data_IF_031168874014
#
_entry.id   IF_031168874014
#
_cell.length_a   1.000
_cell.length_b   1.000
_cell.length_c   1.000
_cell.angle_alpha   90.00
_cell.angle_beta   90.00
_cell.angle_gamma   90.00
#
_symmetry.space_group_name_H-M   'P 1'
#
loop_
_entity.id
_entity.type
_entity.pdbx_description
1 polymer ?
#
# COMPACT_ATOMS: atom_id res chain seq x y z
N UNK A 1 -24.91 -2.92 13.07
CA UNK A 1 -24.19 -1.77 12.42
C UNK A 1 -25.46 -1.51 11.05
N UNK A 2 -25.16 -0.01 11.14
CA UNK A 2 -25.84 0.23 9.54
C UNK A 2 -25.16 0.97 8.79
N UNK A 3 -25.03 0.35 7.51
CA UNK A 3 -24.09 1.54 6.40
C UNK A 3 -24.84 2.04 5.60
N UNK A 4 -24.34 3.21 5.38
CA UNK A 4 -25.20 3.85 4.37
C UNK A 4 -24.29 3.81 2.91
N UNK A 5 -24.94 4.14 1.97
CA UNK A 5 -23.77 4.30 0.58
C UNK A 5 -24.22 4.90 0.00
N UNK A 6 -23.31 5.84 -0.61
CA UNK A 6 -23.60 7.11 -2.02
C UNK A 6 -22.57 6.58 -3.21
N UNK A 7 -22.84 7.10 -4.18
CA UNK A 7 -22.36 6.97 -5.70
C UNK A 7 -21.79 8.08 -6.27
N UNK A 8 -20.53 8.08 -5.90
CA UNK A 8 -19.60 9.52 -6.39
C UNK A 8 -18.36 8.78 -7.25
N UNK A 9 -17.89 9.09 -8.55
CA UNK A 9 -17.11 8.92 -8.75
C UNK A 9 -15.85 9.97 -8.51
N UNK A 10 -14.29 9.30 -8.62
CA UNK A 10 -13.38 10.34 -7.84
C UNK A 10 -13.19 11.87 -8.75
N UNK A 11 -13.51 11.41 -10.17
CA UNK A 11 -13.83 12.90 -11.33
C UNK A 11 -15.14 13.51 -11.34
N UNK A 12 -16.03 13.09 -10.34
CA UNK A 12 -17.37 13.51 -10.41
C UNK A 12 -17.40 14.94 -8.98
N UNK A 13 -16.94 15.61 -9.04
CA UNK A 13 -16.89 16.57 -8.26
C UNK A 13 -18.44 16.88 -7.44
N UNK A 14 -19.13 16.95 -8.34
CA UNK A 14 -20.82 17.34 -7.89
C UNK A 14 -21.45 15.96 -6.86
N UNK A 15 -21.12 14.93 -7.46
CA UNK A 15 -21.38 13.80 -6.96
C UNK A 15 -21.03 13.53 -5.31
N UNK A 16 -19.34 14.10 -5.28
CA UNK A 16 -18.62 14.00 -4.42
C UNK A 16 -18.84 14.70 -3.22
N UNK A 17 -19.04 16.42 -3.87
CA UNK A 17 -19.81 17.23 -2.93
C UNK A 17 -20.75 16.66 -2.21
N UNK A 18 -21.94 16.26 -2.64
CA UNK A 18 -23.14 15.60 -2.25
C UNK A 18 -22.89 14.54 -0.93
N UNK A 19 -21.86 13.65 -1.83
CA UNK A 19 -21.61 12.37 -0.83
C UNK A 19 -21.18 12.56 0.49
N UNK A 20 -20.00 14.48 0.78
CA UNK A 20 -19.31 14.19 2.03
C UNK A 20 -20.26 15.08 2.39
N UNK A 21 -21.11 15.78 2.51
CA UNK A 21 -22.32 16.11 3.38
C UNK A 21 -22.50 15.91 4.85
N UNK A 22 -22.39 16.50 5.80
CA UNK A 22 -22.63 16.21 7.01
C UNK A 22 -21.98 15.10 7.59
N UNK A 23 -20.55 14.66 7.25
CA UNK A 23 -19.60 13.48 7.35
C UNK A 23 -18.65 13.93 8.71
N UNK A 24 -18.66 13.78 9.94
CA UNK A 24 -17.52 14.14 10.99
C UNK A 24 -16.02 13.47 10.70
N UNK A 25 -15.79 12.85 9.45
CA UNK A 25 -14.34 12.21 8.94
C UNK A 25 -13.95 11.95 7.72
N UNK A 26 -13.65 11.77 6.82
CA UNK A 26 -13.54 11.49 5.84
C UNK A 26 -11.52 10.29 6.06
N UNK A 27 -11.99 9.08 5.42
CA UNK A 27 -10.93 8.09 5.25
C UNK A 27 -10.72 8.41 3.32
N UNK A 28 -9.76 8.64 2.68
CA UNK A 28 -9.35 8.85 1.27
C UNK A 28 -8.30 8.03 1.27
N UNK A 29 -9.12 6.57 0.99
CA UNK A 29 -8.16 5.36 0.13
C UNK A 29 -7.76 5.81 -0.99
N UNK A 30 -6.59 5.66 -1.18
CA UNK A 30 -5.93 5.95 -2.32
C UNK A 30 -6.45 5.52 -3.87
N UNK A 31 -6.42 6.07 -4.78
CA UNK A 31 -6.96 5.93 -6.57
C UNK A 31 -6.00 4.52 -6.59
N UNK A 32 -6.48 3.35 -7.34
CA UNK A 32 -5.28 2.70 -7.84
C UNK A 32 -4.88 3.16 -9.45
N UNK A 33 -5.43 4.09 -9.77
CA UNK A 33 -5.36 4.94 -11.21
C UNK A 33 -4.14 5.80 -11.42
N UNK A 34 -2.70 4.81 -11.51
CA UNK A 34 -1.59 5.70 -11.35
C UNK A 34 -1.58 6.60 -12.90
N UNK A 35 -1.20 8.16 -12.68
CA UNK A 35 -1.24 8.79 -13.42
C UNK A 35 -2.18 9.61 -13.60
N UNK A 36 -3.67 8.94 -13.06
CA UNK A 36 -4.58 9.89 -12.64
C UNK A 36 -4.74 10.35 -11.56
N UNK A 37 -4.08 9.77 -9.86
CA UNK A 37 -4.31 9.33 -9.10
C UNK A 37 -4.42 10.88 -8.39
N UNK A 38 -3.84 11.49 -8.22
CA UNK A 38 -3.55 12.97 -7.98
C UNK A 38 -4.53 13.82 -8.23
N UNK A 39 -5.26 13.94 -9.46
CA UNK A 39 -6.40 14.74 -9.78
C UNK A 39 -8.02 14.50 -9.48
N UNK A 40 -7.62 12.91 -9.33
CA UNK A 40 -8.97 12.43 -8.22
C UNK A 40 -9.01 12.80 -6.96
N UNK A 41 -7.46 12.58 -6.25
CA UNK A 41 -7.43 12.94 -4.80
C UNK A 41 -7.68 14.52 -4.66
N UNK A 42 -7.42 15.81 -5.13
CA UNK A 42 -7.64 17.05 -5.00
C UNK A 42 -9.34 16.85 -4.95
N UNK A 43 -9.86 16.56 -5.86
CA UNK A 43 -11.33 16.46 -6.24
C UNK A 43 -12.04 15.90 -4.71
N UNK A 44 -11.33 14.88 -4.49
CA UNK A 44 -11.87 14.70 -2.46
C UNK A 44 -11.64 15.76 -1.89
N UNK A 45 -10.28 15.84 -1.91
CA UNK A 45 -10.03 16.66 -0.63
C UNK A 45 -10.40 18.11 -0.71
N UNK A 46 -11.01 18.64 -2.41
CA UNK A 46 -11.61 20.17 -2.03
C UNK A 46 -13.45 19.73 -1.94
N UNK A 47 -14.39 18.96 -2.42
CA UNK A 47 -15.38 18.02 -1.95
C UNK A 47 -15.37 17.95 -0.49
N UNK A 48 -14.27 17.83 0.04
CA UNK A 48 -14.43 17.11 1.59
C UNK A 48 -14.17 19.08 2.35
N UNK A 49 -13.02 19.61 1.58
CA UNK A 49 -13.07 20.95 2.40
C UNK A 49 -14.24 22.15 2.29
N UNK A 50 -14.92 21.71 1.21
CA UNK A 50 -16.07 22.53 0.77
C UNK A 50 -17.37 22.40 1.30
N UNK A 51 -17.41 20.60 1.73
CA UNK A 51 -18.36 20.31 2.35
C UNK A 51 -18.80 20.76 4.01
N UNK A 52 -17.20 20.96 4.31
CA UNK A 52 -17.37 21.51 5.87
C UNK A 52 -16.52 20.23 6.30
N UNK A 53 -15.90 18.82 5.98
CA UNK A 53 -15.89 18.01 6.52
C UNK A 53 -14.40 18.75 7.67
N UNK A 54 -14.75 18.47 8.91
CA UNK A 54 -13.64 18.36 10.04
C UNK A 54 -12.92 17.68 9.85
N UNK A 55 -12.30 16.70 9.66
CA UNK A 55 -11.02 15.55 9.53
C UNK A 55 -11.20 14.87 8.22
N UNK A 56 -9.61 14.42 7.89
CA UNK A 56 -9.78 13.84 6.74
C UNK A 56 -8.22 12.53 7.22
N UNK A 57 -8.03 11.39 6.59
CA UNK A 57 -7.19 10.61 6.86
C UNK A 57 -6.82 10.48 5.59
N UNK A 58 -5.35 10.21 4.93
CA UNK A 58 -5.57 10.02 3.43
C UNK A 58 -4.44 8.40 3.92
N UNK A 59 -4.88 7.17 3.38
CA UNK A 59 -3.75 6.31 2.76
C UNK A 59 -2.58 6.63 1.63
N UNK A 60 -1.38 7.16 2.01
CA UNK A 60 -0.05 7.08 1.32
C UNK A 60 0.74 6.09 1.49
N UNK A 61 2.13 6.31 0.86
CA UNK A 61 3.09 5.27 0.66
C UNK A 61 4.24 5.60 1.66
N UNK A 62 4.99 4.69 2.31
CA UNK A 62 6.43 4.98 3.07
C UNK A 62 7.37 5.73 2.73
N UNK A 63 8.20 6.48 3.22
CA UNK A 63 9.22 7.56 2.27
C UNK A 63 8.53 7.99 1.63
N UNK A 64 7.07 8.85 1.43
CA UNK A 64 6.82 9.49 -0.30
C UNK A 64 7.39 10.70 -0.52
N UNK A 65 8.05 11.02 0.62
CA UNK A 65 9.07 12.39 0.38
C UNK A 65 10.53 12.48 0.13
N UNK A 66 11.12 10.83 0.29
CA UNK A 66 12.25 10.73 -0.28
C UNK A 66 12.65 9.42 -0.72
N UNK A 67 11.38 8.43 -1.23
CA UNK A 67 11.58 6.82 -2.20
C UNK A 67 11.85 7.34 -3.29
N UNK A 68 12.62 6.44 -4.14
CA UNK A 68 12.70 6.41 -5.40
C UNK A 68 11.77 5.59 -6.55
N UNK A 69 10.55 5.36 -5.72
CA UNK A 69 9.39 4.63 -5.80
C UNK A 69 8.54 5.22 -7.28
N UNK A 70 8.19 4.49 -7.94
CA UNK A 70 7.51 5.00 -9.28
C UNK A 70 6.38 5.72 -8.61
N UNK A 71 5.35 4.85 -7.36
CA UNK A 71 4.23 5.43 -7.04
C UNK A 71 4.93 7.00 -6.14
N UNK A 72 5.91 7.09 -5.43
CA UNK A 72 5.98 8.31 -4.85
C UNK A 72 5.42 9.63 -5.01
N UNK A 73 5.53 9.87 -6.06
CA UNK A 73 5.44 11.29 -6.83
C UNK A 73 4.09 11.57 -6.41
N UNK A 74 2.85 11.23 -6.82
CA UNK A 74 1.80 11.12 -7.04
C UNK A 74 1.19 10.89 -5.21
N UNK A 75 1.92 10.69 -4.69
CA UNK A 75 1.81 10.34 -2.77
C UNK A 75 1.98 11.76 -2.36
N UNK A 76 3.48 11.93 -2.66
CA UNK A 76 4.11 13.36 -2.24
C UNK A 76 3.11 14.34 -2.82
N UNK A 77 2.72 14.57 -4.36
CA UNK A 77 1.64 15.52 -4.57
C UNK A 77 0.70 15.61 -3.44
N UNK A 78 -0.15 14.46 -3.28
CA UNK A 78 -1.62 14.46 -2.64
C UNK A 78 -1.14 15.08 -1.05
N UNK A 79 -0.38 14.54 -0.56
CA UNK A 79 -0.10 14.97 1.10
C UNK A 79 0.24 16.33 0.68
N UNK A 80 1.47 16.69 0.19
CA UNK A 80 1.63 18.75 0.03
C UNK A 80 0.07 19.38 -0.10
N UNK A 81 -0.59 19.05 -1.26
CA UNK A 81 -1.88 19.44 -1.60
C UNK A 81 -3.05 19.32 -0.09
N UNK A 82 -3.08 18.03 0.71
CA UNK A 82 -3.99 17.96 1.42
C UNK A 82 -3.22 18.90 2.71
N UNK A 83 -2.15 19.01 3.21
CA UNK A 83 -1.28 19.81 3.86
C UNK A 83 -1.63 21.39 3.33
N UNK A 84 -1.46 21.74 2.45
CA UNK A 84 -2.20 22.92 2.22
C UNK A 84 -3.76 23.52 2.00
N UNK A 85 -4.39 22.48 1.94
CA UNK A 85 -6.38 22.52 1.90
C UNK A 85 -6.38 23.16 3.16
N UNK A 86 -5.78 23.05 4.29
CA UNK A 86 -6.39 23.39 5.77
C UNK A 86 -7.52 22.48 6.87
N UNK A 87 -7.53 21.45 6.02
CA UNK A 87 -8.04 20.50 6.48
C UNK A 87 -7.45 20.05 8.53
N UNK A 88 -7.79 19.61 8.85
CA UNK A 88 -7.39 18.84 9.74
C UNK A 88 -7.09 17.34 9.45
N UNK A 89 -5.73 16.87 9.15
CA UNK A 89 -5.71 15.57 8.73
C UNK A 89 -4.72 14.38 9.12
N UNK A 90 -4.34 13.56 8.76
CA UNK A 90 -3.30 12.44 9.22
C UNK A 90 -3.49 11.43 8.07
N UNK A 91 -1.85 11.38 7.75
CA UNK A 91 -1.06 10.97 6.83
C UNK A 91 -1.27 9.39 7.07
N UNK A 92 -1.53 8.08 6.62
CA UNK A 92 -1.32 6.82 7.08
C UNK A 92 -0.20 6.35 6.00
N UNK A 93 0.71 6.33 5.53
CA UNK A 93 2.05 5.93 5.11
C UNK A 93 2.03 4.18 5.00
N UNK A 94 1.15 3.88 4.07
CA UNK A 94 1.24 2.37 4.03
C UNK A 94 2.27 2.15 3.54
N UNK A 95 3.13 1.09 4.12
CA UNK A 95 4.28 -0.38 3.78
C UNK A 95 3.56 -0.99 2.36
N UNK A 96 4.36 -1.80 2.40
CA UNK A 96 3.34 -3.14 1.14
C UNK A 96 2.42 -3.99 1.85
N UNK A 97 2.09 -4.42 1.26
CA UNK A 97 0.92 -5.39 1.39
C UNK A 97 1.29 -6.98 0.85
N UNK A 98 1.19 -7.76 1.96
CA UNK A 98 1.56 -9.16 2.22
C UNK A 98 0.69 -10.33 1.19
N UNK A 99 -0.60 -9.41 0.44
CA UNK A 99 -1.35 -10.17 -0.40
C UNK A 99 -0.88 -10.17 -1.72
N UNK A 100 -0.07 -8.90 -2.22
CA UNK A 100 0.87 -8.96 -3.31
C UNK A 100 1.17 -9.94 -3.69
N UNK A 101 1.76 -11.03 -2.75
CA UNK A 101 2.61 -12.15 -3.42
C UNK A 101 1.89 -13.13 -3.36
N UNK A 102 0.58 -13.33 -3.02
CA UNK A 102 -0.63 -14.67 -3.14
C UNK A 102 -0.79 -14.73 -4.16
N UNK A 103 -0.72 -14.17 -5.28
CA UNK A 103 -0.59 -13.92 -7.11
C UNK A 103 0.25 -15.47 -7.34
N UNK A 104 1.08 -15.35 -6.93
CA UNK A 104 2.49 -15.90 -7.09
C UNK A 104 2.68 -17.49 -6.85
N UNK A 105 1.63 -17.76 -5.78
CA UNK A 105 1.45 -18.84 -5.03
C UNK A 105 1.28 -20.12 -5.89
N UNK A 106 -0.04 -19.67 -7.29
CA UNK A 106 0.19 -20.95 -8.12
C UNK A 106 1.41 -21.62 -8.49
N UNK A 107 2.25 -20.78 -9.14
CA UNK A 107 4.06 -20.70 -10.10
C UNK A 107 3.90 -20.93 -9.28
N UNK A 108 4.64 -20.57 -7.90
CA UNK A 108 5.93 -20.96 -6.94
C UNK A 108 5.00 -22.31 -6.53
N UNK A 109 4.00 -22.89 -6.29
CA UNK A 109 3.63 -24.12 -6.00
C UNK A 109 4.21 -25.29 -6.56
N UNK A 110 4.01 -25.02 -7.92
CA UNK A 110 4.53 -25.36 -9.06
C UNK A 110 5.80 -26.02 -8.82
N UNK A 111 6.50 -24.36 -9.86
CA UNK A 111 7.76 -24.57 -9.94
C UNK A 111 8.90 -24.67 -8.56
N UNK A 112 8.70 -24.50 -7.27
CA UNK A 112 9.47 -24.41 -6.07
C UNK A 112 10.56 -22.99 -5.73
N UNK A 113 9.94 -21.99 -7.17
CA UNK A 113 11.39 -21.24 -7.48
C UNK A 113 10.31 -19.56 -7.17
N UNK A 114 10.78 -18.70 -6.16
CA UNK A 114 10.47 -16.95 -6.67
C UNK A 114 11.30 -16.62 -7.39
N UNK A 115 10.73 -15.97 -8.41
CA UNK A 115 11.98 -15.08 -9.08
C UNK A 115 11.16 -13.83 -9.00
N UNK A 116 12.79 -12.73 -8.43
CA UNK A 116 12.31 -11.54 -8.84
C UNK A 116 13.77 -10.36 -8.79
N UNK A 117 13.43 -8.97 -9.38
CA UNK A 117 14.48 -8.00 -9.29
C UNK A 117 15.21 -7.44 -8.25
N UNK A 118 14.49 -8.08 -7.33
CA UNK A 118 15.03 -7.19 -6.28
C UNK A 118 16.17 -7.52 -5.38
N UNK A 119 17.12 -8.22 -6.04
CA UNK A 119 18.28 -8.47 -4.85
C UNK A 119 17.74 -8.77 -3.82
N UNK A 120 19.36 -7.87 -2.74
CA UNK A 120 19.18 -8.28 -1.61
C UNK A 120 18.42 -7.01 -0.92
N UNK A 121 17.35 -6.95 -1.15
CA UNK A 121 15.88 -5.58 -0.90
C UNK A 121 15.32 -6.63 0.19
N UNK A 122 14.64 -5.33 0.70
CA UNK A 122 13.70 -6.15 2.34
C UNK A 122 12.50 -5.66 1.78
N UNK A 123 11.63 -5.69 2.49
CA UNK A 123 10.07 -5.10 2.28
C UNK A 123 9.84 -5.43 3.94
N UNK A 124 9.28 -4.11 4.42
CA UNK A 124 8.63 -4.20 5.53
C UNK A 124 6.71 -4.24 5.23
N UNK A 125 6.28 -5.52 5.03
CA UNK A 125 5.21 -5.75 4.14
C UNK A 125 4.10 -5.94 5.46
N UNK A 126 2.67 -5.76 5.59
CA UNK A 126 2.04 -6.49 6.36
C UNK A 126 0.46 -6.65 5.72
N UNK A 127 -0.15 -7.26 6.65
CA UNK A 127 -1.64 -7.48 5.95
C UNK A 127 -2.56 -6.56 5.94
N UNK A 128 -3.20 -6.63 4.53
CA UNK A 128 -4.01 -5.01 4.84
C UNK A 128 -5.00 -4.72 5.61
N UNK A 129 -5.52 -6.07 6.67
CA UNK A 129 -6.23 -6.22 7.73
C UNK A 129 -5.17 -5.13 8.76
N UNK A 130 -4.46 -5.60 8.64
CA UNK A 130 -3.50 -4.62 10.32
C UNK A 130 -3.57 -2.85 9.50
N UNK A 131 -3.56 -2.87 8.52
CA UNK A 131 -3.17 -1.11 8.05
C UNK A 131 -4.58 -0.43 7.97
N UNK A 132 -5.75 -1.62 7.71
CA UNK A 132 -7.21 -1.11 7.95
C UNK A 132 -7.55 -0.88 9.44
N UNK A 133 -7.18 -1.64 10.35
CA UNK A 133 -6.82 -1.99 11.81
C UNK A 133 -6.49 -0.49 11.96
N UNK A 134 -5.37 -0.04 11.38
CA UNK A 134 -4.65 1.20 12.23
C UNK A 134 -5.44 2.09 11.52
N UNK A 135 -6.11 2.46 10.30
CA UNK A 135 -6.63 3.38 9.64
C UNK A 135 -8.02 3.72 10.61
N UNK A 136 -8.76 2.47 11.00
CA UNK A 136 -9.80 2.10 11.64
C UNK A 136 -9.71 3.19 13.61
N UNK A 137 -8.66 3.01 13.95
CA UNK A 137 -8.26 3.53 15.11
C UNK A 137 -8.19 4.90 14.91
N UNK A 138 -7.37 5.15 14.01
CA UNK A 138 -7.16 7.06 13.26
C UNK A 138 -8.24 7.36 13.60
N UNK A 139 -8.94 6.78 12.82
CA UNK A 139 -10.74 7.51 12.54
C UNK A 139 -11.43 7.38 14.11
N UNK A 140 -11.49 6.63 14.65
CA UNK A 140 -12.27 6.16 15.80
C UNK A 140 -11.57 7.03 17.16
N UNK A 141 -10.23 7.08 17.23
CA UNK A 141 -9.85 8.04 18.48
C UNK A 141 -9.40 8.94 18.09
N UNK A 142 -8.87 9.84 19.18
CA UNK A 142 -7.99 11.08 19.18
C UNK A 142 -6.71 11.40 19.59
N UNK A 143 -6.29 12.83 18.69
CA UNK A 143 -4.72 12.91 18.75
C UNK A 143 -3.99 12.41 17.85
N UNK A 144 -4.86 12.17 16.60
CA UNK A 144 -3.73 11.80 15.21
C UNK A 144 -3.57 12.92 14.62
N UNK A 145 -4.42 13.90 14.81
CA UNK A 145 -4.25 15.32 13.83
C UNK A 145 -2.85 15.88 13.27
N UNK A 146 -2.43 15.91 12.33
CA UNK A 146 -1.38 16.45 11.54
C UNK A 146 -0.13 15.73 11.79
N UNK A 147 -0.35 14.63 11.71
CA UNK A 147 0.77 12.85 12.22
C UNK A 147 0.66 12.89 10.94
N UNK A 148 1.49 11.94 10.77
CA UNK A 148 2.40 11.18 9.63
C UNK A 148 2.60 10.25 10.01
N UNK A 149 1.90 9.14 10.07
CA UNK A 149 2.18 7.50 10.48
C UNK A 149 2.89 6.59 9.56
N UNK A 150 4.48 5.87 9.62
CA UNK A 150 4.87 4.96 8.88
C UNK A 150 4.51 3.68 9.16
N UNK A 151 3.09 3.11 8.63
CA UNK A 151 2.99 2.10 8.83
C UNK A 151 4.00 1.36 8.27
N UNK A 152 4.14 0.25 8.84
CA UNK A 152 5.15 -0.99 8.45
C UNK A 152 4.74 -2.71 8.93
N UNK A 153 5.10 -3.57 8.71
CA UNK A 153 5.17 -5.15 9.37
C UNK A 153 6.36 -4.54 10.51
N UNK A 154 5.94 -5.40 11.60
CA UNK A 154 7.27 -5.71 12.36
C UNK A 154 8.64 -5.75 12.16
N UNK A 155 8.69 -6.49 10.87
CA UNK A 155 10.15 -6.89 10.33
C UNK A 155 10.18 -6.65 8.91
N UNK A 156 11.22 -6.25 8.05
CA UNK A 156 11.69 -5.97 6.76
C UNK A 156 11.81 -7.25 6.49
N UNK A 157 11.34 -7.93 5.19
CA UNK A 157 11.98 -9.24 5.28
C UNK A 157 12.68 -9.24 3.75
N UNK A 158 13.34 -10.09 3.75
CA UNK A 158 14.21 -10.19 2.54
C UNK A 158 13.92 -11.20 1.10
N UNK A 159 13.87 -11.08 0.17
CA UNK A 159 13.08 -12.20 -0.49
C UNK A 159 13.43 -13.80 -0.68
N UNK A 160 14.66 -14.20 -0.02
CA UNK A 160 14.75 -15.08 0.57
C UNK A 160 13.82 -15.86 1.59
N UNK A 161 13.93 -14.62 2.71
CA UNK A 161 12.74 -14.50 4.00
C UNK A 161 11.16 -15.13 3.15
N UNK A 162 10.82 -14.67 2.14
CA UNK A 162 9.80 -14.19 1.73
C UNK A 162 9.68 -16.13 0.81
N UNK A 163 10.30 -16.74 -0.20
CA UNK A 163 10.59 -17.70 -0.60
C UNK A 163 10.56 -18.49 0.53
N UNK A 164 11.18 -18.84 1.92
CA UNK A 164 11.17 -19.40 3.13
C UNK A 164 9.50 -19.81 3.51
N UNK A 165 8.94 -18.16 3.79
CA UNK A 165 7.81 -18.24 4.23
C UNK A 165 6.48 -19.16 3.04
N UNK A 166 6.88 -19.00 1.80
CA UNK A 166 6.26 -20.15 0.97
C UNK A 166 6.60 -21.24 1.10
N UNK A 167 7.57 -21.69 1.36
CA UNK A 167 8.34 -23.18 1.52
C UNK A 167 7.10 -23.62 3.14
N UNK A 168 7.22 -22.62 3.83
CA UNK A 168 6.41 -23.85 5.25
C UNK A 168 5.22 -23.57 5.42
N UNK A 169 4.58 -22.91 4.10
CA UNK A 169 3.50 -23.01 3.50
C UNK A 169 2.81 -24.38 2.96
N UNK A 170 3.59 -24.41 1.77
CA UNK A 170 3.69 -25.65 0.73
C UNK A 170 4.21 -26.43 1.26
N UNK A 171 5.00 -26.83 2.53
CA UNK A 171 5.54 -27.86 2.97
C UNK A 171 6.60 -29.06 2.18
N UNK A 172 7.22 -27.94 1.47
CA UNK A 172 8.59 -28.04 0.48
C UNK A 172 9.30 -26.84 0.19
N UNK A 173 10.88 -27.31 -0.26
CA UNK A 173 11.70 -25.99 -0.30
C UNK A 173 11.22 -25.17 -1.35
N UNK A 174 11.72 -23.84 -1.20
CA UNK A 174 11.20 -22.74 -2.45
C UNK A 174 12.43 -21.74 -1.93
N UNK A 175 13.19 -21.84 -3.13
CA UNK A 175 14.42 -21.17 -3.59
C UNK A 175 14.33 -19.39 -4.02
N UNK A 176 14.53 -18.55 -3.35
CA UNK A 176 14.38 -17.23 -4.08
C UNK A 176 15.81 -17.73 -5.28
N UNK A 177 15.62 -17.01 -6.22
CA UNK A 177 16.32 -16.72 -7.40
C UNK A 177 16.22 -15.22 -8.24
N UNK A 178 17.19 -14.01 -7.50
CA UNK A 178 17.27 -13.02 -8.25
C UNK A 178 17.31 -12.79 -9.95
N UNK A 179 16.61 -12.06 -10.41
CA UNK A 179 17.09 -11.89 -12.06
C UNK A 179 17.59 -10.45 -12.13
N UNK A 180 18.20 -10.20 -13.44
CA UNK A 180 17.94 -8.76 -13.73
C UNK A 180 16.48 -8.07 -14.34
N UNK A 181 15.93 -7.16 -14.04
CA UNK A 181 14.78 -6.53 -14.48
C UNK A 181 14.33 -6.41 -15.95
N UNK A 182 15.06 -6.65 -16.80
CA UNK A 182 14.61 -6.84 -18.13
C UNK A 182 14.31 -8.28 -18.23
N UNK A 183 15.12 -9.53 -17.74
CA UNK A 183 14.66 -10.88 -17.97
C UNK A 183 13.39 -11.00 -17.01
N UNK A 184 13.35 -10.60 -15.87
CA UNK A 184 11.59 -10.44 -15.47
C UNK A 184 10.91 -10.15 -16.21
N UNK A 185 10.94 -8.53 -16.53
CA UNK A 185 9.86 -8.45 -17.69
C UNK A 185 9.63 -9.15 -19.40
N UNK A 186 10.67 -9.83 -19.63
CA UNK A 186 10.61 -11.23 -20.64
C UNK A 186 9.83 -11.84 -20.35
N UNK A 187 10.04 -12.29 -19.05
CA UNK A 187 9.21 -14.46 -18.72
C UNK A 187 8.08 -13.65 -18.50
N UNK A 188 7.72 -12.48 -17.61
CA UNK A 188 5.94 -11.97 -17.35
C UNK A 188 5.46 -12.03 -18.61
N UNK A 189 5.94 -11.76 -19.53
CA UNK A 189 5.32 -11.19 -21.12
C UNK A 189 5.23 -12.50 -21.63
N UNK A 190 6.49 -13.47 -21.65
CA UNK A 190 6.26 -14.83 -22.05
C UNK A 190 5.06 -16.16 -21.73
N UNK A 191 4.80 -15.22 -20.26
CA UNK A 191 3.47 -15.96 -19.46
C UNK A 191 2.61 -15.29 -19.58
N UNK A 192 2.17 -14.30 -20.27
CA UNK A 192 1.03 -13.70 -20.82
C UNK A 192 0.58 -12.09 -19.97
N UNK A 193 1.56 -11.78 -19.11
CA UNK A 193 1.41 -10.86 -18.41
C UNK A 193 1.73 -9.11 -19.60
N UNK A 194 0.78 -8.08 -19.52
CA UNK A 194 1.07 -7.19 -20.72
C UNK A 194 2.62 -6.46 -20.11
N UNK A 195 2.84 -6.29 -21.17
CA UNK A 195 4.66 -5.38 -20.99
C UNK A 195 4.43 -3.80 -20.16
N UNK A 196 3.48 -3.65 -19.77
CA UNK A 196 3.27 -2.24 -18.84
C UNK A 196 3.25 -2.85 -17.64
N UNK A 197 2.40 -3.54 -17.49
CA UNK A 197 2.15 -4.16 -16.08
C UNK A 197 3.54 -5.10 -15.50
N UNK A 198 4.32 -5.90 -16.55
CA UNK A 198 5.88 -6.23 -16.23
C UNK A 198 7.01 -5.28 -15.98
N UNK A 199 6.70 -4.50 -17.09
CA UNK A 199 7.78 -3.18 -16.35
C UNK A 199 7.61 -2.59 -15.41
N UNK A 200 6.03 -2.14 -15.03
CA UNK A 200 5.80 -1.65 -13.99
C UNK A 200 6.36 -2.42 -12.82
N UNK A 201 6.04 -4.26 -12.49
CA UNK A 201 6.36 -5.06 -11.45
C UNK A 201 8.24 -4.88 -11.24
N UNK A 202 8.68 -4.50 -12.07
CA UNK A 202 9.86 -5.03 -12.09
C UNK A 202 10.65 -3.74 -12.10
N UNK A 203 9.99 -2.41 -12.28
CA UNK A 203 10.50 -0.91 -11.44
C UNK A 203 10.34 -1.67 -9.95
N UNK A 204 8.88 -1.38 -8.99
CA UNK A 204 9.01 -1.84 -8.01
C UNK A 204 10.21 -2.34 -7.25
N UNK A 205 10.24 -3.83 -8.51
CA UNK A 205 11.51 -4.61 -7.36
C UNK A 205 13.05 -4.32 -7.54
N UNK A 206 13.18 -3.08 -8.73
CA UNK A 206 14.50 -2.23 -8.43
C UNK A 206 14.39 -1.27 -7.55
N UNK A 207 13.05 -0.97 -6.88
CA UNK A 207 13.12 0.26 -5.68
C UNK A 207 13.24 -0.73 -4.44
N UNK A 208 12.79 -1.80 -4.57
CA UNK A 208 12.72 -2.79 -3.08
C UNK A 208 14.47 -2.82 -3.04
N UNK A 209 15.35 -3.19 -4.19
CA UNK A 209 16.73 -3.62 -3.95
C UNK A 209 17.10 -2.49 -3.45
N UNK A 210 17.13 -1.07 -4.13
CA UNK A 210 17.17 0.07 -3.41
C UNK A 210 16.68 0.69 -2.24
N UNK A 211 16.34 -0.42 -1.52
CA UNK A 211 15.50 0.29 -0.13
C UNK A 211 14.35 0.89 0.36
N UNK A 212 13.62 0.92 -1.04
CA UNK A 212 12.53 1.82 -0.84
C UNK A 212 11.65 1.47 0.25
N UNK A 213 11.44 0.26 0.69
CA UNK A 213 10.28 -0.50 1.66
C UNK A 213 11.48 -0.96 2.87
N UNK A 214 12.24 -0.76 3.15
CA UNK A 214 13.00 -1.32 3.91
C UNK A 214 12.95 -1.06 5.53
N UNK A 215 12.39 0.38 5.32
CA UNK A 215 11.86 0.70 6.60
C UNK A 215 10.99 0.08 7.57
N UNK A 216 11.22 0.12 8.61
CA UNK A 216 10.79 -0.73 10.13
C UNK A 216 10.54 0.39 10.95
N UNK A 217 9.10 0.39 11.32
CA UNK A 217 8.11 1.18 12.47
C UNK A 217 7.25 0.68 13.17
N UNK A 218 7.55 0.28 14.60
CA UNK A 218 6.15 -0.64 15.14
C UNK A 218 5.08 0.40 15.52
N UNK A 219 5.03 1.59 15.20
CA UNK A 219 3.46 2.18 15.31
C UNK A 219 2.63 1.59 14.73
N UNK A 220 2.57 1.11 13.61
CA UNK A 220 1.36 0.14 13.31
C UNK A 220 0.69 -1.06 14.45
N UNK A 221 1.69 -1.90 14.60
CA UNK A 221 1.34 -3.08 15.49
C UNK A 221 0.67 -2.02 17.31
N UNK A 222 1.88 -1.29 18.09
CA UNK A 222 1.56 -0.49 18.91
C UNK A 222 -0.03 -0.03 18.85
N UNK A 223 -0.40 0.53 17.28
CA UNK A 223 -1.55 1.16 17.80
C UNK A 223 -3.06 0.06 17.49
N UNK A 224 -2.53 -0.94 16.63
CA UNK A 224 -3.58 -2.05 16.70
C UNK A 224 -3.53 -2.69 17.75
N UNK A 225 -2.74 -2.39 18.88
CA UNK A 225 -2.84 -3.25 20.25
C UNK A 225 -2.06 -4.79 19.72
N UNK A 226 -1.52 -5.34 19.17
CA UNK A 226 -0.89 -6.46 18.59
C UNK A 226 0.26 -6.41 17.30
N UNK A 227 0.95 -7.24 17.28
CA UNK A 227 1.58 -8.05 16.25
C UNK A 227 0.74 -7.44 15.42
N UNK A 228 1.63 -6.98 14.32
CA UNK A 228 0.92 -7.39 12.53
C UNK A 228 1.04 -8.54 12.21
N UNK A 229 0.59 -8.98 11.10
CA UNK A 229 -0.08 -10.42 10.40
C UNK A 229 1.27 -11.15 9.93
N UNK A 230 1.49 -12.16 9.95
CA UNK A 230 2.81 -12.49 9.65
C UNK A 230 2.59 -13.10 7.78
N UNK A 231 3.68 -12.75 7.02
CA UNK A 231 3.19 -13.70 5.57
C UNK A 231 2.99 -15.12 5.25
N UNK A 232 3.28 -15.77 6.08
CA UNK A 232 3.02 -17.13 6.52
C UNK A 232 1.88 -17.29 7.02
N UNK A 233 0.48 -16.29 7.83
CA UNK A 233 -0.62 -16.55 7.93
C UNK A 233 -1.66 -15.85 7.15
N UNK A 234 -0.92 -14.75 6.03
CA UNK A 234 -1.75 -14.44 4.98
C UNK A 234 -1.48 -15.71 4.24
N UNK A 235 -1.06 -16.25 3.64
CA UNK A 235 -0.74 -17.56 2.70
C UNK A 235 -1.27 -18.56 3.13
N UNK A 236 -2.01 -18.87 4.32
CA UNK A 236 -2.45 -19.85 4.68
C UNK A 236 -3.79 -19.80 4.59
N UNK A 237 -4.39 -18.82 4.02
CA UNK A 237 -5.54 -17.96 4.63
C UNK A 237 -6.72 -18.07 3.13
N UNK A 238 -5.90 -18.41 2.03
CA UNK A 238 -6.04 -18.95 0.62
C UNK A 238 -6.29 -20.26 0.41
#
# INVERSE_FOLDING_TARGET
>A
MTFRAAQAEYADAHALGKALVGLDKVLLISSSEVGRRFAQHRNVIDAAASAGVPYLAYTSMTKATESSSPLAPEHRQTEDYLAASGLAHTVLRNNWYHENYLAQLPAITESGVLTAAAGEGKVAAAARRDFADGAATVLTTGGHERKVYEFTGDAALSYADIANAFGQVIGRAVVYRPVAAADLVAAMVQAGVDEGTAAFVAVIDTSIAEGALDLVDPTLGTLIGRPTTSLVDVLRSV
#
